data_IF_937864309691
#
_entry.id   IF_937864309691
#
_cell.length_a   1.000
_cell.length_b   1.000
_cell.length_c   1.000
_cell.angle_alpha   90.00
_cell.angle_beta   90.00
_cell.angle_gamma   90.00
#
_symmetry.space_group_name_H-M   'P 1'
#
loop_
_entity.id
_entity.type
_entity.pdbx_description
1 polymer ?
#
# COMPACT_ATOMS: atom_id res chain seq x y z
N UNK A 1 56.65 15.71 -24.81
CA UNK A 1 55.18 15.79 -24.46
C UNK A 1 55.35 14.22 -23.65
N UNK A 2 55.41 13.79 -22.11
CA UNK A 2 55.28 12.81 -21.42
C UNK A 2 53.96 12.49 -21.08
N UNK A 3 53.87 10.95 -21.62
CA UNK A 3 53.06 10.77 -21.57
C UNK A 3 52.21 9.38 -20.84
N UNK A 4 51.98 9.50 -19.00
CA UNK A 4 51.20 9.11 -18.30
C UNK A 4 50.62 8.03 -18.24
N UNK A 5 51.12 7.07 -18.31
CA UNK A 5 50.64 5.47 -18.36
C UNK A 5 49.76 5.58 -17.36
N UNK A 6 48.38 5.15 -17.48
CA UNK A 6 47.44 5.11 -16.42
C UNK A 6 47.68 3.75 -16.27
N UNK A 7 47.52 3.18 -15.21
CA UNK A 7 47.58 1.61 -14.70
C UNK A 7 46.12 1.63 -14.16
N UNK A 8 45.16 0.90 -14.58
CA UNK A 8 44.13 -0.04 -13.93
C UNK A 8 44.46 -0.85 -13.35
N UNK A 9 44.44 -0.58 -11.41
CA UNK A 9 44.26 -1.59 -10.69
C UNK A 9 42.49 -2.41 -10.88
N UNK A 10 42.62 -3.95 -11.18
CA UNK A 10 41.54 -4.54 -10.89
C UNK A 10 41.27 -4.70 -9.52
N UNK A 11 40.84 -4.67 -8.21
CA UNK A 11 40.71 -5.01 -7.16
C UNK A 11 39.27 -6.29 -7.02
N UNK A 12 39.88 -7.40 -6.22
CA UNK A 12 38.84 -8.41 -6.36
C UNK A 12 38.43 -7.96 -5.29
N UNK A 13 37.02 -7.50 -5.21
CA UNK A 13 36.05 -7.51 -3.77
C UNK A 13 35.93 -9.20 -3.52
N UNK A 14 36.42 -9.77 -2.66
CA UNK A 14 35.32 -11.32 -2.11
C UNK A 14 34.11 -10.24 -1.75
N UNK A 15 33.16 -11.60 -1.64
CA UNK A 15 32.01 -11.59 -1.50
C UNK A 15 31.78 -10.97 0.35
N UNK A 16 32.60 -11.73 0.94
CA UNK A 16 32.55 -11.69 2.54
C UNK A 16 33.14 -10.29 2.66
N UNK A 17 33.56 -9.45 2.45
CA UNK A 17 34.37 -8.44 2.05
C UNK A 17 33.20 -7.35 2.15
N UNK A 18 32.04 -7.37 1.81
CA UNK A 18 30.71 -6.36 1.65
C UNK A 18 29.76 -6.97 2.57
N UNK A 19 30.26 -7.38 3.91
CA UNK A 19 29.58 -8.35 5.06
C UNK A 19 29.01 -6.34 5.67
N UNK A 20 28.22 -5.50 5.70
CA UNK A 20 27.91 -4.53 6.99
C UNK A 20 28.06 -5.16 7.97
N UNK A 21 28.55 -4.64 8.93
CA UNK A 21 28.75 -5.08 10.10
C UNK A 21 26.78 -5.16 11.00
N UNK A 22 26.67 -6.09 11.35
CA UNK A 22 25.37 -6.06 11.61
C UNK A 22 25.00 -5.80 12.55
N UNK A 23 25.70 -5.04 13.35
CA UNK A 23 25.35 -4.02 14.62
C UNK A 23 25.41 -2.27 14.48
N UNK A 24 25.42 -1.96 13.07
CA UNK A 24 24.82 -0.88 13.15
C UNK A 24 23.74 0.01 13.34
N UNK A 25 23.71 -0.19 14.88
CA UNK A 25 22.13 1.00 14.83
C UNK A 25 21.42 1.37 14.22
N UNK A 26 22.37 2.51 13.61
CA UNK A 26 22.46 3.75 12.14
C UNK A 26 21.50 2.82 10.95
N UNK A 27 22.19 1.72 10.79
CA UNK A 27 21.25 1.10 9.90
C UNK A 27 20.15 0.60 9.88
N UNK A 28 20.03 0.09 11.15
CA UNK A 28 18.40 -0.32 11.90
C UNK A 28 17.71 0.51 11.89
N UNK A 29 17.94 1.92 12.14
CA UNK A 29 17.06 2.86 12.38
C UNK A 29 17.26 3.58 10.97
N UNK A 30 17.77 3.64 10.07
CA UNK A 30 17.67 4.14 8.31
C UNK A 30 16.56 2.92 7.81
N UNK A 31 16.16 1.85 8.07
CA UNK A 31 15.87 0.48 7.60
C UNK A 31 14.25 1.05 8.15
N UNK A 32 14.39 1.24 9.34
CA UNK A 32 13.28 1.59 10.36
C UNK A 32 12.40 2.78 9.76
N UNK A 33 13.12 3.87 8.97
CA UNK A 33 12.78 5.30 9.39
C UNK A 33 12.20 5.14 7.54
N UNK A 34 12.91 4.24 6.33
CA UNK A 34 12.55 4.57 5.10
C UNK A 34 11.13 3.24 5.17
N UNK A 35 11.48 2.38 6.09
CA UNK A 35 9.97 1.34 5.97
C UNK A 35 9.02 2.06 6.68
N UNK A 36 8.62 3.16 7.59
CA UNK A 36 7.81 3.40 8.13
C UNK A 36 7.74 5.11 7.18
N UNK A 37 8.07 5.07 5.99
CA UNK A 37 8.07 6.36 5.12
C UNK A 37 6.56 5.70 4.35
N UNK A 38 7.60 4.66 3.81
CA UNK A 38 6.81 3.98 2.74
C UNK A 38 5.56 3.37 3.17
N UNK A 39 4.88 2.97 4.43
CA UNK A 39 3.67 2.68 5.09
C UNK A 39 2.44 3.36 4.94
N UNK A 40 2.96 4.30 5.66
CA UNK A 40 1.87 5.62 6.66
C UNK A 40 0.84 6.79 5.37
N UNK A 41 1.41 6.16 3.66
CA UNK A 41 1.33 6.78 3.56
C UNK A 41 -0.44 6.24 2.65
N UNK A 42 -1.44 6.27 4.09
CA UNK A 42 -2.58 5.40 3.79
C UNK A 42 -2.97 5.69 2.56
N UNK A 43 -4.61 5.12 2.14
CA UNK A 43 -5.68 4.87 0.97
C UNK A 43 -5.76 6.51 0.92
N UNK A 44 -5.43 7.44 2.28
CA UNK A 44 -6.20 8.45 2.53
C UNK A 44 -5.25 9.92 2.65
N UNK A 45 -4.38 11.04 1.47
CA UNK A 45 -3.67 11.80 2.22
C UNK A 45 -4.09 12.66 3.07
N UNK A 46 -3.27 13.26 3.65
CA UNK A 46 -3.60 14.40 4.64
C UNK A 46 -4.47 15.79 4.09
N UNK A 47 -4.94 15.74 2.88
CA UNK A 47 -5.92 16.84 2.57
C UNK A 47 -7.25 16.00 2.26
N UNK A 48 -7.67 14.70 3.10
CA UNK A 48 -8.75 13.96 2.93
C UNK A 48 -9.53 13.38 1.75
N UNK A 49 -8.28 13.58 0.31
CA UNK A 49 -8.28 12.86 -0.93
C UNK A 49 -8.00 11.30 -1.03
N UNK A 50 -8.70 10.61 -1.14
CA UNK A 50 -8.40 9.29 -1.65
C UNK A 50 -7.51 9.09 -2.73
N UNK A 51 -6.62 8.18 -2.42
CA UNK A 51 -5.75 8.18 -3.52
C UNK A 51 -6.12 6.53 -3.73
N UNK A 52 -6.50 6.22 -5.22
CA UNK A 52 -7.33 5.47 -5.92
C UNK A 52 -6.35 4.06 -6.30
N UNK A 53 -5.49 4.48 -6.86
CA UNK A 53 -4.21 4.04 -6.92
C UNK A 53 -2.81 3.08 -5.84
N UNK A 54 -3.87 3.36 -4.78
CA UNK A 54 -2.64 2.83 -3.97
C UNK A 54 -2.95 1.44 -3.51
N UNK A 55 -1.99 0.84 -3.26
CA UNK A 55 -2.18 -0.62 -3.44
C UNK A 55 -3.02 -1.49 -1.71
N UNK A 56 -2.74 -0.29 -1.07
CA UNK A 56 -3.79 -0.60 0.26
C UNK A 56 -4.75 -0.67 0.39
N UNK A 57 -5.59 -0.16 -1.04
CA UNK A 57 -6.94 -0.01 -1.35
C UNK A 57 -7.45 -1.38 -1.28
N UNK A 58 -6.75 -2.74 -1.98
CA UNK A 58 -7.02 -3.51 -2.56
C UNK A 58 -7.72 -3.44 -3.87
N UNK A 59 -7.72 -5.01 -3.98
CA UNK A 59 -8.27 -5.24 -5.53
C UNK A 59 -10.09 -4.62 -5.52
N UNK A 60 -10.54 -4.39 -4.48
CA UNK A 60 -11.91 -3.98 -4.88
C UNK A 60 -12.07 -2.68 -5.75
N UNK A 61 -11.36 -1.73 -5.60
CA UNK A 61 -10.89 -0.59 -5.92
C UNK A 61 -10.91 -0.38 -7.87
N UNK A 62 -10.22 -1.56 -8.05
CA UNK A 62 -10.12 -1.82 -9.86
C UNK A 62 -11.10 -3.01 -9.97
N UNK A 63 -11.95 -2.89 -10.40
CA UNK A 63 -12.80 -3.87 -11.00
C UNK A 63 -14.59 -3.27 -11.58
N UNK A 64 -15.72 -4.29 -11.85
CA UNK A 64 -17.04 -3.90 -12.34
C UNK A 64 -17.84 -3.19 -11.60
N UNK A 65 -17.68 -3.49 -10.12
CA UNK A 65 -17.97 -2.61 -9.06
C UNK A 65 -17.03 -1.59 -8.39
N UNK A 66 -16.07 -1.19 -8.60
CA UNK A 66 -15.43 -0.06 -8.41
C UNK A 66 -16.41 0.79 -8.30
N UNK A 67 -16.71 1.56 -8.99
CA UNK A 67 -17.69 2.43 -9.08
C UNK A 67 -18.36 2.47 -7.99
N UNK A 68 -19.01 1.69 -7.03
CA UNK A 68 -19.84 1.73 -5.65
C UNK A 68 -19.26 1.48 -4.74
N UNK A 69 -18.05 1.13 -4.31
CA UNK A 69 -16.60 0.91 -3.74
C UNK A 69 -16.41 2.51 -3.48
N UNK A 70 -16.28 2.77 -4.59
CA UNK A 70 -15.54 4.47 -4.66
C UNK A 70 -16.18 5.31 -3.71
N UNK A 71 -17.70 5.18 -4.20
CA UNK A 71 -18.64 6.07 -4.07
C UNK A 71 -19.14 5.91 -2.33
N UNK A 72 -19.06 4.18 -2.13
CA UNK A 72 -19.40 4.00 -0.13
C UNK A 72 -17.88 4.43 0.91
N UNK A 73 -16.67 4.00 -0.39
CA UNK A 73 -15.38 4.70 1.20
C UNK A 73 -15.54 5.83 0.81
N UNK A 74 -15.89 6.84 -0.20
CA UNK A 74 -15.97 8.12 -0.29
C UNK A 74 -16.48 8.74 0.63
N UNK A 75 -17.91 8.42 1.19
CA UNK A 75 -18.93 8.64 2.05
C UNK A 75 -17.97 8.56 3.38
N UNK A 76 -17.91 6.96 3.50
CA UNK A 76 -17.17 6.74 5.15
C UNK A 76 -16.03 7.59 4.88
N UNK A 77 -15.37 8.03 4.56
CA UNK A 77 -14.34 8.96 4.80
C UNK A 77 -14.79 10.58 4.89
N UNK A 78 -15.81 11.31 4.14
CA UNK A 78 -16.04 12.17 4.73
C UNK A 78 -17.45 12.24 5.86
N UNK A 79 -17.67 10.94 6.31
CA UNK A 79 -18.52 10.78 7.62
C UNK A 79 -18.22 11.48 8.85
N UNK A 80 -18.72 12.07 9.36
CA UNK A 80 -18.32 12.52 10.78
C UNK A 80 -19.21 11.58 11.71
N UNK A 81 -20.05 10.49 11.82
CA UNK A 81 -20.96 10.27 12.42
C UNK A 81 -19.86 9.18 13.28
N UNK A 82 -20.71 8.50 14.03
CA UNK A 82 -19.63 7.46 15.30
C UNK A 82 -20.69 6.51 15.00
N UNK A 83 -20.74 5.56 14.60
CA UNK A 83 -19.48 5.07 13.57
C UNK A 83 -19.22 5.31 12.78
N UNK A 84 -18.41 6.17 12.32
CA UNK A 84 -17.94 6.39 10.58
C UNK A 84 -18.43 5.69 9.28
N UNK A 85 -19.25 6.23 8.86
CA UNK A 85 -20.34 6.01 7.64
C UNK A 85 -21.38 4.88 8.18
N UNK A 86 -21.96 5.53 8.97
CA UNK A 86 -23.13 4.81 9.50
C UNK A 86 -24.41 5.12 8.34
N UNK A 87 -24.59 6.95 8.07
CA UNK A 87 -25.13 7.01 7.22
C UNK A 87 -24.45 6.73 5.97
N UNK A 88 -23.71 5.98 5.27
CA UNK A 88 -23.19 5.55 4.24
C UNK A 88 -23.55 4.15 3.70
N UNK A 89 -24.47 3.51 4.63
CA UNK A 89 -24.79 1.95 4.81
C UNK A 89 -25.34 1.92 3.66
N UNK A 90 -26.25 2.58 2.87
CA UNK A 90 -26.94 2.47 1.55
C UNK A 90 -25.91 1.71 0.55
N UNK A 91 -24.67 3.07 0.61
CA UNK A 91 -23.75 2.78 -0.78
C UNK A 91 -23.19 1.60 -0.22
N UNK A 92 -22.67 1.28 0.69
CA UNK A 92 -21.99 -0.21 0.86
C UNK A 92 -22.79 -1.29 0.67
N UNK A 93 -24.26 -1.52 1.09
CA UNK A 93 -25.48 -2.33 0.28
C UNK A 93 -25.42 -2.62 -1.21
N UNK A 94 -25.24 -1.03 -1.90
CA UNK A 94 -25.33 -1.57 -3.56
C UNK A 94 -23.39 -1.86 -3.83
N UNK A 95 -22.47 -1.69 -2.67
CA UNK A 95 -21.59 -2.48 -3.34
C UNK A 95 -21.52 -3.98 -3.29
N UNK A 96 -22.32 -4.24 -1.53
CA UNK A 96 -22.43 -5.71 -1.63
C UNK A 96 -23.50 -6.10 -2.66
N UNK A 97 -24.18 -5.69 -2.80
CA UNK A 97 -25.10 -6.22 -3.95
C UNK A 97 -24.56 -6.31 -5.43
N UNK A 98 -23.45 -5.20 -5.90
CA UNK A 98 -22.65 -5.87 -6.79
C UNK A 98 -21.64 -7.18 -6.85
N UNK A 99 -20.54 -7.58 -5.52
CA UNK A 99 -20.30 -8.25 -5.19
C UNK A 99 -21.01 -9.97 -5.37
N UNK A 100 -22.26 -10.05 -4.91
CA UNK A 100 -23.28 -11.14 -5.25
C UNK A 100 -23.18 -11.15 -6.61
N UNK A 101 -23.39 -10.31 -7.69
CA UNK A 101 -23.37 -10.63 -9.21
C UNK A 101 -22.16 -11.17 -9.32
N UNK A 102 -20.56 -11.00 -8.93
CA UNK A 102 -19.71 -11.29 -9.62
C UNK A 102 -19.10 -12.39 -8.66
N UNK A 103 -19.60 -13.38 -8.23
CA UNK A 103 -19.06 -14.36 -6.78
C UNK A 103 -17.64 -14.82 -7.45
N UNK A 104 -17.62 -15.07 -8.58
CA UNK A 104 -16.37 -15.80 -9.26
C UNK A 104 -15.08 -14.75 -9.14
N UNK A 105 -15.54 -13.63 -9.15
CA UNK A 105 -13.94 -12.44 -8.77
C UNK A 105 -14.20 -11.62 -7.30
N UNK A 106 -15.32 -11.91 -6.57
CA UNK A 106 -15.56 -11.23 -5.79
C UNK A 106 -15.24 -11.91 -4.28
N UNK A 107 -15.63 -13.78 -4.43
CA UNK A 107 -15.59 -14.92 -3.77
C UNK A 107 -14.68 -15.75 -3.53
N UNK A 108 -13.04 -15.19 -3.54
CA UNK A 108 -12.19 -15.71 -3.38
C UNK A 108 -11.94 -16.26 -1.97
N UNK A 109 -11.65 -17.49 -1.67
CA UNK A 109 -12.20 -17.80 -0.48
C UNK A 109 -10.95 -17.82 1.27
N UNK A 110 -10.15 -16.61 0.60
CA UNK A 110 -9.52 -15.88 2.05
C UNK A 110 -9.90 -14.78 2.76
N UNK A 111 -10.97 -13.96 2.74
CA UNK A 111 -10.94 -13.30 2.94
C UNK A 111 -12.84 -14.23 4.36
N UNK A 112 -12.49 -14.90 5.03
CA UNK A 112 -13.44 -15.36 5.88
C UNK A 112 -13.29 -14.24 7.17
N UNK A 113 -13.88 -13.04 6.92
CA UNK A 113 -14.17 -12.02 8.14
C UNK A 113 -15.41 -11.81 8.00
N UNK A 114 -16.41 -12.76 8.23
CA UNK A 114 -17.67 -11.80 9.02
C UNK A 114 -16.87 -10.28 9.45
N UNK A 115 -18.09 -9.69 9.12
CA UNK A 115 -18.26 -8.00 9.32
C UNK A 115 -19.22 -8.65 11.01
N UNK A 116 -18.78 -8.37 12.18
CA UNK A 116 -19.03 -8.77 13.55
C UNK A 116 -20.82 -8.02 13.33
#
# INVERSE_FOLDING_TARGET
MSTSKIRHRIIFADRDSITPKENDLHIKQLWIDIYNENINEGAVKSNGMISWDCACLGTQAIGPCSSQFRAAFSCHQTSNKEPKGSECMIEFMKMQNCFQRYPKLYNNSNHSNKIP
#
